data_IF_482654083145
#
_entry.id   IF_482654083145
#
_cell.length_a   1.000
_cell.length_b   1.000
_cell.length_c   1.000
_cell.angle_alpha   90.00
_cell.angle_beta   90.00
_cell.angle_gamma   90.00
#
_symmetry.space_group_name_H-M   'P 1'
#
loop_
_entity.id
_entity.type
_entity.pdbx_description
1 polymer ?
#
# COMPACT_ATOMS: atom_id res chain seq x y z
N UNK A 1 1.40 18.80 0.04
CA UNK A 1 1.37 17.77 -1.19
C UNK A 1 0.01 17.51 -1.90
N UNK A 2 -0.01 17.07 -3.11
CA UNK A 2 -1.53 16.59 -3.38
C UNK A 2 -1.58 15.03 -3.10
N UNK A 3 -2.18 15.54 -1.61
CA UNK A 3 -3.02 13.62 -1.14
C UNK A 3 -3.73 12.83 -1.75
N UNK A 4 -3.96 11.52 -1.60
CA UNK A 4 -4.56 10.80 -2.71
C UNK A 4 -6.36 11.26 -2.48
N UNK A 5 -6.91 11.29 -3.44
CA UNK A 5 -8.28 11.51 -3.25
C UNK A 5 -9.34 10.37 -3.13
N UNK A 6 -9.67 10.35 -2.72
CA UNK A 6 -11.26 9.35 -1.92
C UNK A 6 -11.60 8.65 -3.38
N UNK A 7 -12.34 9.34 -4.81
CA UNK A 7 -12.20 8.75 -5.70
C UNK A 7 -11.04 8.40 -6.79
N UNK A 8 -10.43 8.52 -6.52
CA UNK A 8 -8.75 7.47 -6.52
C UNK A 8 -8.63 5.97 -6.29
N UNK A 9 -8.66 6.42 -4.64
CA UNK A 9 -8.88 5.33 -3.85
C UNK A 9 -10.31 4.09 -3.94
N UNK A 10 -11.31 4.32 -4.05
CA UNK A 10 -12.51 4.04 -5.10
C UNK A 10 -11.90 3.09 -6.10
N UNK A 11 -11.49 3.83 -7.58
CA UNK A 11 -11.09 3.69 -8.07
C UNK A 11 -10.58 2.04 -8.66
N UNK A 12 -9.13 1.94 -7.71
CA UNK A 12 -8.60 1.00 -7.85
C UNK A 12 -8.61 0.00 -6.53
N UNK A 13 -9.71 0.10 -6.03
CA UNK A 13 -10.34 -0.81 -4.78
C UNK A 13 -10.11 -2.34 -5.35
N UNK A 14 -10.82 -2.58 -6.76
CA UNK A 14 -10.87 -3.81 -7.22
C UNK A 14 -9.85 -4.52 -7.81
N UNK A 15 -8.64 -3.74 -8.29
CA UNK A 15 -7.36 -4.01 -8.68
C UNK A 15 -6.77 -4.23 -7.26
N UNK A 16 -6.48 -3.69 -6.35
CA UNK A 16 -6.08 -3.57 -4.97
C UNK A 16 -6.27 -5.26 -4.46
N UNK A 17 -7.92 -5.56 -4.13
CA UNK A 17 -8.23 -6.89 -3.75
C UNK A 17 -7.76 -7.88 -4.35
N UNK A 18 -7.70 -7.80 -6.11
CA UNK A 18 -7.58 -8.73 -6.62
C UNK A 18 -5.78 -9.30 -6.65
N UNK A 19 -5.15 -8.41 -6.81
CA UNK A 19 -3.44 -8.03 -7.07
C UNK A 19 -2.96 -8.61 -5.34
N UNK A 20 -3.52 -8.33 -4.27
CA UNK A 20 -2.62 -8.83 -2.86
C UNK A 20 -2.74 -10.27 -2.87
N UNK A 21 -1.75 -10.63 -2.25
CA UNK A 21 -1.28 -11.87 -1.91
C UNK A 21 -1.84 -12.97 -1.08
N UNK A 22 -2.60 -13.72 -1.19
CA UNK A 22 -3.77 -14.36 -0.22
C UNK A 22 -2.65 -14.76 0.64
N UNK A 23 -1.41 -15.76 0.09
CA UNK A 23 -0.50 -16.56 0.87
C UNK A 23 -0.20 -15.76 1.89
N UNK A 24 0.47 -14.68 1.28
CA UNK A 24 1.30 -13.63 2.75
C UNK A 24 0.17 -13.13 3.59
N UNK A 25 -1.54 -13.22 3.33
CA UNK A 25 -2.04 -12.57 4.30
C UNK A 25 -2.33 -13.44 4.89
N UNK A 26 -2.63 -14.95 4.41
CA UNK A 26 -2.95 -16.28 5.53
C UNK A 26 -1.85 -16.39 6.38
N UNK A 27 -0.54 -16.22 6.56
CA UNK A 27 0.74 -16.18 7.27
C UNK A 27 0.66 -15.78 8.28
N UNK A 28 -0.13 -13.84 8.16
CA UNK A 28 -0.39 -13.04 9.12
C UNK A 28 -1.60 -13.55 9.98
N UNK A 29 -2.67 -13.71 9.21
CA UNK A 29 -3.93 -14.10 9.80
C UNK A 29 -3.57 -15.45 10.66
N UNK A 30 -3.05 -16.80 10.42
CA UNK A 30 -2.64 -17.61 10.87
C UNK A 30 -1.80 -17.47 12.48
N UNK A 31 -0.64 -16.20 12.05
CA UNK A 31 0.16 -16.02 13.09
C UNK A 31 -0.76 -15.21 14.42
N UNK A 32 -1.86 -14.24 14.03
CA UNK A 32 -2.79 -14.21 14.80
C UNK A 32 -3.61 -14.62 15.61
N UNK A 33 -4.06 -15.66 14.74
CA UNK A 33 -5.19 -16.81 15.37
C UNK A 33 -4.46 -17.76 16.50
N UNK A 34 -2.93 -17.91 16.15
CA UNK A 34 -2.34 -18.44 17.18
C UNK A 34 -1.86 -18.16 18.67
N UNK A 35 -1.19 -16.75 18.17
CA UNK A 35 -0.55 -15.99 19.85
C UNK A 35 -0.92 -15.10 19.98
N UNK A 36 -2.29 -14.34 19.51
CA UNK A 36 -3.48 -13.17 20.36
C UNK A 36 -4.01 -14.25 21.31
N UNK A 37 -4.33 -13.09 22.14
CA UNK A 37 -5.78 -13.38 23.30
C UNK A 37 -6.14 -14.25 22.45
N UNK A 38 -6.47 -15.01 23.34
CA UNK A 38 -8.04 -15.60 23.17
C UNK A 38 -9.45 -15.12 23.43
N UNK A 39 -9.24 -14.58 24.67
CA UNK A 39 -9.97 -13.77 25.49
C UNK A 39 -10.47 -12.17 25.02
N UNK A 40 -11.22 -11.52 24.35
CA UNK A 40 -11.52 -10.09 23.84
C UNK A 40 -11.46 -10.42 22.44
N UNK A 41 -11.64 -8.69 21.84
CA UNK A 41 -11.40 -8.56 20.72
C UNK A 41 -9.90 -8.57 20.03
N UNK A 42 -9.91 -9.27 19.27
CA UNK A 42 -8.07 -8.84 18.20
C UNK A 42 -8.26 -7.93 18.38
N UNK A 43 -7.43 -6.87 18.36
CA UNK A 43 -6.93 -5.51 18.09
C UNK A 43 -6.06 -5.30 16.93
N UNK A 44 -6.42 -4.78 15.81
CA UNK A 44 -5.28 -4.52 14.68
C UNK A 44 -5.39 -3.02 14.44
N UNK A 45 -4.50 -2.70 13.94
CA UNK A 45 -4.08 -1.19 13.78
C UNK A 45 -3.76 -1.03 12.31
N UNK A 46 -4.21 -0.13 11.18
CA UNK A 46 -4.01 0.17 9.89
C UNK A 46 -3.51 1.57 9.59
N UNK A 47 -2.14 1.67 9.36
CA UNK A 47 -1.33 2.42 9.05
C UNK A 47 -1.40 3.20 8.09
N UNK A 48 -1.62 4.49 7.54
CA UNK A 48 -1.91 5.33 6.47
C UNK A 48 -2.90 4.28 5.68
N UNK A 49 -4.07 4.56 6.00
CA UNK A 49 -5.19 3.14 6.27
C UNK A 49 -6.01 3.96 4.61
N UNK A 50 -5.78 5.17 4.55
CA UNK A 50 -6.55 6.30 3.37
C UNK A 50 -7.94 6.33 3.82
N UNK A 51 -9.41 5.27 2.89
CA UNK A 51 -10.59 5.23 3.17
C UNK A 51 -10.64 3.75 3.82
N UNK A 52 -9.95 2.51 4.56
CA UNK A 52 -10.39 1.83 5.29
C UNK A 52 -9.93 0.21 4.55
N UNK A 53 -10.13 0.54 3.25
CA UNK A 53 -10.06 -0.56 2.42
C UNK A 53 -9.31 -1.76 3.00
N UNK A 54 -7.95 -1.83 3.50
CA UNK A 54 -7.19 -2.97 3.77
C UNK A 54 -8.08 -4.16 4.56
N UNK A 55 -8.40 -3.33 5.35
CA UNK A 55 -9.13 -3.79 6.79
C UNK A 55 -10.62 -4.56 5.96
N UNK A 56 -11.01 -4.39 4.85
CA UNK A 56 -12.29 -4.57 4.39
C UNK A 56 -12.16 -6.03 3.87
N UNK A 57 -10.87 -6.10 3.17
CA UNK A 57 -10.48 -7.59 2.59
C UNK A 57 -9.72 -8.90 4.12
N UNK A 58 -8.95 -7.75 5.04
CA UNK A 58 -8.66 -8.97 6.03
C UNK A 58 -9.16 -9.06 6.62
N UNK A 59 -10.54 -8.58 6.91
CA UNK A 59 -11.29 -9.46 8.38
C UNK A 59 -11.76 -10.39 7.56
N UNK A 60 -11.97 -10.24 5.97
CA UNK A 60 -12.88 -12.15 5.41
C UNK A 60 -11.72 -12.78 6.05
N UNK A 61 -10.24 -12.81 6.04
CA UNK A 61 -9.08 -13.92 6.22
C UNK A 61 -9.19 -14.39 7.88
N UNK A 62 -9.77 -13.35 8.88
CA UNK A 62 -9.46 -13.65 9.69
C UNK A 62 -11.23 -14.65 10.44
N UNK A 63 -12.27 -13.96 10.05
CA UNK A 63 -13.43 -14.55 9.86
C UNK A 63 -14.34 -13.59 10.77
N UNK A 64 -15.50 -14.27 10.43
CA UNK A 64 -16.74 -13.58 10.67
C UNK A 64 -17.53 -13.78 12.54
N UNK A 65 -16.80 -14.93 12.42
CA UNK A 65 -16.87 -15.39 14.50
C UNK A 65 -15.91 -14.64 15.26
N UNK A 66 -14.81 -14.33 14.77
CA UNK A 66 -14.06 -13.80 15.86
C UNK A 66 -14.48 -12.13 15.94
N UNK A 67 -14.31 -11.33 17.16
CA UNK A 67 -14.21 -9.90 17.43
C UNK A 67 -13.14 -9.56 17.07
N UNK A 68 -13.67 -8.18 16.15
CA UNK A 68 -12.14 -7.83 15.85
C UNK A 68 -12.33 -6.04 16.40
N UNK A 69 -11.44 -5.52 16.22
CA UNK A 69 -11.65 -4.08 16.39
C UNK A 69 -10.18 -3.12 15.63
N UNK A 70 -10.72 -2.53 15.02
CA UNK A 70 -9.44 -1.63 14.20
C UNK A 70 -9.39 -0.50 14.54
N UNK A 71 -8.18 0.52 14.55
CA UNK A 71 -7.72 1.35 15.02
C UNK A 71 -7.10 1.68 13.45
N UNK A 72 -7.93 2.77 12.65
CA UNK A 72 -7.38 3.36 11.43
C UNK A 72 -6.82 4.29 11.62
N UNK A 73 -5.54 4.77 11.21
CA UNK A 73 -4.62 5.93 11.21
C UNK A 73 -4.32 6.30 10.24
N UNK A 74 -4.15 7.86 9.72
CA UNK A 74 -4.20 8.35 8.14
C UNK A 74 -3.73 9.59 8.85
N UNK A 75 -3.07 10.48 7.96
CA UNK A 75 -2.89 11.90 8.33
C UNK A 75 -3.95 12.48 7.03
N UNK A 76 -5.05 12.57 6.44
CA UNK A 76 -6.10 13.10 5.76
C UNK A 76 -7.31 12.92 6.40
N UNK A 77 -7.76 13.62 7.07
CA UNK A 77 -9.26 13.48 7.98
C UNK A 77 -10.37 13.25 6.78
N UNK A 78 -10.48 13.97 5.25
CA UNK A 78 -11.41 13.68 4.51
C UNK A 78 -11.42 12.31 4.26
N UNK A 79 -10.04 11.28 3.85
CA UNK A 79 -10.19 9.79 3.86
C UNK A 79 -10.63 8.96 5.11
N UNK A 80 -9.92 9.61 6.08
CA UNK A 80 -10.62 8.79 7.42
C UNK A 80 -12.27 9.23 7.85
N UNK A 81 -12.90 10.27 7.24
CA UNK A 81 -14.40 10.66 7.26
C UNK A 81 -15.19 9.13 6.22
N UNK A 82 -14.09 8.68 5.58
CA UNK A 82 -14.74 8.22 4.23
C UNK A 82 -14.79 6.50 5.11
N UNK A 83 -13.41 6.05 5.78
CA UNK A 83 -13.71 5.18 6.50
C UNK A 83 -14.02 5.21 7.82
N UNK A 84 -14.95 5.89 8.21
CA UNK A 84 -15.43 6.08 9.49
C UNK A 84 -16.80 5.57 9.28
N UNK A 85 -17.76 6.21 7.88
CA UNK A 85 -19.06 6.02 7.65
C UNK A 85 -19.03 4.80 6.58
N UNK A 86 -17.70 3.99 6.16
CA UNK A 86 -17.75 2.87 5.57
C UNK A 86 -18.18 1.48 6.57
N UNK A 87 -19.40 0.77 6.65
CA UNK A 87 -19.64 -0.19 7.21
C UNK A 87 -18.73 -1.55 7.52
N UNK A 88 -18.33 -2.11 8.44
CA UNK A 88 -17.48 -3.11 8.64
C UNK A 88 -17.84 -4.43 8.15
N UNK A 89 -17.36 -5.16 7.40
CA UNK A 89 -17.58 -6.23 6.55
C UNK A 89 -18.07 -7.41 7.56
N UNK A 90 -18.31 -7.50 9.00
CA UNK A 90 -19.00 -8.81 9.80
C UNK A 90 -19.70 -7.54 10.97
N UNK A 91 -20.37 -8.04 11.20
CA UNK A 91 -21.36 -7.49 12.71
C UNK A 91 -20.20 -7.20 14.03
N UNK A 92 -19.24 -8.39 14.01
CA UNK A 92 -18.41 -7.93 15.13
C UNK A 92 -17.49 -7.56 15.10
N UNK A 93 -17.13 -7.26 13.69
CA UNK A 93 -15.72 -6.07 13.28
C UNK A 93 -16.62 -4.71 14.10
N UNK A 94 -15.48 -3.89 14.46
CA UNK A 94 -15.76 -2.29 14.92
C UNK A 94 -14.34 -1.82 14.28
N UNK A 95 -15.07 -0.65 13.84
CA UNK A 95 -13.90 0.02 13.69
C UNK A 95 -13.59 1.81 14.14
N UNK A 96 -12.19 2.13 14.81
CA UNK A 96 -12.41 3.12 14.62
C UNK A 96 -11.01 4.03 14.15
N UNK A 97 -11.64 5.18 14.09
CA UNK A 97 -10.59 6.18 13.58
C UNK A 97 -9.42 7.34 14.27
N UNK A 98 -8.23 7.33 13.79
CA UNK A 98 -7.41 9.00 14.18
C UNK A 98 -6.96 9.40 13.27
N UNK A 99 -6.79 10.64 13.51
CA UNK A 99 -6.08 11.79 13.00
C UNK A 99 -4.28 11.41 13.66
N UNK A 100 -3.52 11.34 12.33
CA UNK A 100 -2.22 10.63 13.25
C UNK A 100 -0.94 11.54 11.88
N UNK A 101 -0.15 12.34 12.69
CA UNK A 101 0.36 13.09 11.41
C UNK A 101 2.18 11.80 11.59
N UNK A 102 1.74 10.79 11.06
CA UNK A 102 2.67 10.00 10.89
C UNK A 102 4.07 9.87 10.52
N UNK A 103 4.48 11.47 9.72
CA UNK A 103 6.28 12.04 9.60
C UNK A 103 6.15 12.28 11.19
N UNK A 104 6.31 12.21 12.24
CA UNK A 104 6.28 12.23 13.54
C UNK A 104 6.55 10.98 14.34
N UNK A 105 8.16 10.71 14.15
CA UNK A 105 8.12 9.35 15.12
C UNK A 105 7.68 9.42 16.82
N UNK A 106 7.22 10.42 17.68
CA UNK A 106 6.08 10.06 18.25
C UNK A 106 5.20 9.42 18.19
N UNK A 107 4.45 9.45 17.05
CA UNK A 107 3.25 8.67 16.67
C UNK A 107 2.97 7.71 16.62
N UNK A 108 4.11 6.85 17.08
CA UNK A 108 4.23 5.33 17.05
C UNK A 108 3.97 4.44 18.53
N UNK A 109 3.57 5.55 19.74
CA UNK A 109 2.99 5.20 20.73
C UNK A 109 1.64 4.51 20.39
N UNK A 110 0.97 4.84 19.15
CA UNK A 110 -0.66 4.47 18.61
C UNK A 110 -0.23 2.84 18.83
N UNK A 111 0.46 2.42 18.76
CA UNK A 111 0.93 1.09 17.90
C UNK A 111 0.66 0.13 19.60
N UNK A 112 1.07 0.38 20.49
CA UNK A 112 0.71 0.35 21.99
C UNK A 112 -0.75 -0.65 22.02
N UNK A 113 -0.79 -1.82 22.64
CA UNK A 113 -1.83 -2.51 22.64
C UNK A 113 -2.55 -3.00 21.82
N UNK A 114 -2.27 -3.10 20.93
CA UNK A 114 -2.65 -3.66 19.66
C UNK A 114 -2.05 -4.93 19.59
N UNK A 115 -2.58 -6.39 18.52
CA UNK A 115 -2.20 -7.34 18.43
C UNK A 115 -1.10 -7.76 17.08
N UNK A 116 -1.71 -7.10 16.32
CA UNK A 116 -0.97 -6.82 15.07
C UNK A 116 -1.12 -5.81 13.55
N UNK A 117 -0.13 -5.47 12.86
CA UNK A 117 0.14 -3.74 12.31
C UNK A 117 -0.08 -4.63 10.85
N UNK A 118 -0.99 -3.53 10.16
CA UNK A 118 -0.75 -3.49 8.36
C UNK A 118 -0.53 -2.08 8.02
N UNK A 119 -0.54 -2.56 6.82
CA UNK A 119 -0.72 -1.26 6.14
C UNK A 119 -0.63 -0.90 4.25
N UNK A 120 -1.22 -0.29 3.45
CA UNK A 120 -1.08 -0.76 1.93
C UNK A 120 -0.51 0.06 1.31
N UNK A 121 0.32 0.10 0.14
CA UNK A 121 0.48 0.95 -0.67
C UNK A 121 1.70 2.47 0.25
N UNK A 122 2.39 2.09 0.93
CA UNK A 122 2.98 3.08 2.16
C UNK A 122 4.44 3.04 1.91
N UNK A 123 4.84 1.92 2.09
CA UNK A 123 6.41 1.29 2.08
C UNK A 123 7.17 2.65 1.19
N UNK A 124 6.21 3.01 -0.18
CA UNK A 124 7.36 3.35 -1.17
C UNK A 124 7.35 4.97 -0.59
N UNK A 125 6.20 5.11 0.25
CA UNK A 125 6.79 6.83 0.76
C UNK A 125 7.78 7.14 1.35
N UNK A 126 7.57 6.52 2.47
CA UNK A 126 8.21 6.66 3.39
C UNK A 126 9.83 6.93 3.55
N UNK A 127 10.58 7.34 4.23
CA UNK A 127 12.05 7.65 4.47
C UNK A 127 12.30 6.19 4.81
N UNK A 128 13.86 5.89 4.88
CA UNK A 128 14.74 5.21 5.36
C UNK A 128 14.78 4.93 6.89
N UNK A 129 14.92 6.40 7.44
CA UNK A 129 15.07 6.83 8.50
C UNK A 129 13.59 6.55 9.51
N UNK A 130 12.36 6.72 8.89
CA UNK A 130 11.15 6.32 9.31
C UNK A 130 10.69 5.05 9.27
N UNK A 131 11.34 4.22 8.52
CA UNK A 131 10.81 2.74 8.38
C UNK A 131 11.38 2.00 9.23
N UNK A 132 12.90 2.61 9.58
CA UNK A 132 13.79 1.47 10.43
C UNK A 132 13.26 2.37 12.04
N UNK A 133 12.85 2.84 12.32
CA UNK A 133 12.17 3.97 13.50
C UNK A 133 11.04 2.77 13.57
N UNK A 134 9.75 2.67 12.69
CA UNK A 134 8.63 1.70 12.66
C UNK A 134 8.62 0.05 13.18
N UNK A 135 9.92 0.12 12.26
CA UNK A 135 10.59 -1.58 12.48
C UNK A 135 10.85 -1.43 13.85
N UNK A 136 11.97 -0.67 14.19
CA UNK A 136 12.26 -1.02 15.82
C UNK A 136 11.14 -0.70 16.65
N UNK A 137 10.21 -0.27 16.92
CA UNK A 137 8.61 0.12 17.05
C UNK A 137 8.35 -1.42 17.27
N UNK A 138 8.35 -1.99 16.12
CA UNK A 138 7.14 -3.04 16.22
C UNK A 138 7.98 -3.88 16.95
N UNK A 139 9.61 -4.41 16.66
CA UNK A 139 10.17 -5.10 17.36
C UNK A 139 10.35 -5.08 18.95
N UNK A 140 10.13 -3.88 19.09
CA UNK A 140 9.90 -3.66 21.12
C UNK A 140 8.78 -4.35 21.56
N UNK A 141 7.46 -3.73 20.84
CA UNK A 141 6.38 -4.53 21.09
C UNK A 141 5.90 -5.76 20.42
N UNK A 142 6.80 -6.76 19.86
CA UNK A 142 6.31 -8.00 19.07
C UNK A 142 5.12 -8.03 18.56
N UNK A 143 5.30 -6.71 17.55
CA UNK A 143 3.69 -7.07 16.75
C UNK A 143 4.27 -7.84 15.37
N UNK A 144 3.48 -8.33 14.89
CA UNK A 144 3.52 -8.95 13.26
C UNK A 144 2.89 -7.68 12.60
N UNK A 145 3.53 -7.77 11.82
CA UNK A 145 3.36 -7.03 10.08
C UNK A 145 3.16 -7.23 9.34
N UNK A 146 1.91 -7.02 8.37
CA UNK A 146 1.67 -7.09 6.73
C UNK A 146 1.72 -6.06 6.00
N UNK A 147 1.95 -6.02 5.09
CA UNK A 147 2.45 -4.19 4.15
C UNK A 147 2.05 -5.41 2.90
N UNK A 148 0.60 -4.38 3.01
CA UNK A 148 0.16 -4.72 0.68
C UNK A 148 0.85 -4.00 -0.12
N UNK A 149 0.79 -4.19 -1.09
CA UNK A 149 0.64 -3.52 -2.30
C UNK A 149 1.86 -2.27 -2.17
N UNK A 150 3.39 -2.88 -1.82
CA UNK A 150 4.43 -1.89 -1.62
C UNK A 150 4.70 -2.20 -3.56
N UNK A 151 4.99 -0.80 -3.65
CA UNK A 151 5.62 -0.25 -5.49
C UNK A 151 6.88 -0.90 -5.28
N UNK A 152 7.32 -1.38 -6.78
CA UNK A 152 8.60 -2.09 -6.44
C UNK A 152 9.52 -1.48 -7.71
N UNK A 153 9.02 -0.73 -8.57
CA UNK A 153 9.43 0.05 -9.78
C UNK A 153 8.73 -0.74 -10.86
N UNK A 154 8.04 -1.60 -11.15
CA UNK A 154 8.05 -2.41 -12.52
C UNK A 154 6.96 -1.49 -12.87
N UNK A 155 6.52 -1.15 -14.23
CA UNK A 155 5.61 -0.88 -15.23
C UNK A 155 5.88 -1.36 -16.75
N UNK A 156 4.57 -1.91 -16.68
CA UNK A 156 4.69 -2.84 -18.23
C UNK A 156 3.98 -2.47 -18.53
N UNK A 157 3.45 -2.11 -20.05
CA UNK A 157 2.62 -1.81 -20.96
C UNK A 157 2.02 -2.41 -22.30
N UNK A 158 1.23 -2.76 -22.67
CA UNK A 158 1.24 -3.96 -23.75
C UNK A 158 -0.01 -2.84 -24.44
N UNK A 159 0.09 -2.70 -25.92
CA UNK A 159 0.98 -2.65 -26.64
C UNK A 159 2.29 -1.91 -26.58
N UNK A 160 3.58 -2.53 -26.55
CA UNK A 160 4.89 -1.41 -26.15
C UNK A 160 5.30 -0.79 -27.30
N UNK A 161 5.90 0.84 -26.21
CA UNK A 161 5.58 1.97 -26.90
C UNK A 161 7.58 2.04 -26.76
N UNK A 162 8.34 2.64 -27.59
CA UNK A 162 9.93 2.43 -27.38
C UNK A 162 10.30 3.42 -26.23
N UNK A 163 9.37 4.20 -26.04
CA UNK A 163 10.25 5.40 -24.43
C UNK A 163 9.38 4.67 -23.58
N UNK A 164 8.72 3.66 -22.99
CA UNK A 164 8.17 2.96 -21.75
C UNK A 164 9.15 2.69 -20.48
N UNK A 165 10.81 2.56 -21.21
CA UNK A 165 11.41 2.17 -19.91
C UNK A 165 12.38 3.68 -20.05
N UNK A 166 11.69 4.91 -20.64
CA UNK A 166 12.17 6.14 -20.11
C UNK A 166 11.51 7.36 -19.30
N UNK A 167 10.12 6.33 -19.24
CA UNK A 167 8.69 7.13 -18.50
C UNK A 167 8.82 6.38 -17.06
N UNK A 168 9.09 4.92 -16.87
CA UNK A 168 9.15 4.45 -16.02
C UNK A 168 10.50 4.59 -15.46
N UNK A 169 11.34 4.91 -16.22
CA UNK A 169 12.34 5.24 -15.17
C UNK A 169 12.31 6.62 -14.23
N UNK A 170 11.56 7.41 -15.21
CA UNK A 170 11.18 9.01 -14.91
C UNK A 170 10.49 8.90 -13.68
N UNK A 171 9.16 8.12 -13.36
CA UNK A 171 8.37 7.56 -12.59
C UNK A 171 8.81 7.47 -11.14
N UNK A 172 10.04 6.12 -11.44
CA UNK A 172 10.65 5.82 -10.26
C UNK A 172 11.90 6.93 -9.65
N UNK A 173 12.18 7.57 -10.72
CA UNK A 173 12.79 9.03 -9.84
C UNK A 173 11.93 9.96 -9.36
N UNK A 174 10.78 10.06 -9.51
CA UNK A 174 9.59 10.76 -9.15
C UNK A 174 9.02 10.29 -7.35
N UNK A 175 9.34 8.94 -7.51
CA UNK A 175 8.85 7.73 -6.31
C UNK A 175 9.45 8.21 -4.82
N UNK A 176 11.11 8.56 -5.39
CA UNK A 176 12.14 8.96 -4.73
C UNK A 176 12.19 9.83 -4.08
N UNK A 177 11.59 11.55 -4.69
CA UNK A 177 11.33 12.65 -4.17
C UNK A 177 10.62 12.66 -3.03
N UNK A 178 10.39 13.89 -2.04
CA UNK A 178 9.94 13.91 -0.77
C UNK A 178 8.53 13.53 -1.03
N UNK A 179 7.87 12.98 0.19
CA UNK A 179 6.61 12.47 0.33
C UNK A 179 6.05 13.15 1.62
N UNK A 180 7.00 13.99 2.59
CA UNK A 180 6.56 14.63 4.04
C UNK A 180 7.79 13.84 4.73
N UNK A 181 8.38 12.42 4.55
CA UNK A 181 9.23 11.81 5.29
C UNK A 181 10.58 11.82 5.25
N UNK A 182 10.96 13.28 4.17
CA UNK A 182 12.36 13.07 3.71
C UNK A 182 11.79 12.37 2.62
N UNK A 183 13.40 12.04 1.80
CA UNK A 183 13.50 11.59 0.44
C UNK A 183 12.97 9.88 0.82
N UNK A 184 11.84 9.38 -0.04
CA UNK A 184 11.13 8.13 0.11
C UNK A 184 12.21 7.12 -0.51
N UNK A 185 11.88 6.24 -0.09
CA UNK A 185 12.55 4.71 -0.42
C UNK A 185 11.64 4.56 -2.22
N UNK A 186 10.94 4.75 -2.41
CA UNK A 186 10.13 4.51 -3.47
C UNK A 186 9.88 3.24 -3.64
N UNK A 187 10.63 2.78 -5.46
CA UNK A 187 10.69 1.13 -5.22
C UNK A 187 11.32 0.15 -4.63
N UNK A 188 12.24 0.83 -3.19
CA UNK A 188 12.74 0.25 -2.45
C UNK A 188 12.30 -0.26 -1.49
N UNK A 189 10.97 0.54 -0.84
CA UNK A 189 10.60 0.56 0.07
C UNK A 189 10.20 -0.92 0.38
N UNK A 190 9.06 -1.96 0.16
CA UNK A 190 9.40 -3.20 -0.06
C UNK A 190 10.24 -4.47 0.60
N UNK A 191 11.40 -3.91 -0.35
CA UNK A 191 13.13 -4.11 0.00
C UNK A 191 13.32 -3.89 1.37
N UNK A 192 13.69 -2.53 1.25
CA UNK A 192 13.97 -2.05 2.80
C UNK A 192 13.47 -2.76 4.01
N UNK A 193 11.89 -2.65 4.36
CA UNK A 193 11.07 -3.58 4.98
C UNK A 193 11.14 -4.59 5.52
N UNK A 194 11.92 -5.91 4.27
CA UNK A 194 12.18 -7.09 4.32
C UNK A 194 13.28 -7.00 5.15
N UNK A 195 14.04 -6.55 4.69
CA UNK A 195 15.86 -6.19 5.30
C UNK A 195 15.61 -6.00 6.36
N UNK A 196 15.07 -5.00 6.85
CA UNK A 196 15.18 -4.55 8.65
C UNK A 196 14.20 -5.13 9.14
N UNK A 197 13.21 -6.26 8.55
CA UNK A 197 12.36 -7.03 10.03
C UNK A 197 13.24 -8.03 10.31
N UNK A 198 13.82 -8.69 8.71
CA UNK A 198 14.83 -10.21 9.23
C UNK A 198 16.03 -9.84 9.93
N UNK A 199 16.95 -8.10 10.10
CA UNK A 199 18.03 -7.92 10.91
C UNK A 199 17.25 -8.02 12.09
N UNK A 200 16.14 -7.27 12.24
CA UNK A 200 15.02 -7.14 13.65
C UNK A 200 14.63 -8.54 14.40
N UNK A 201 15.00 -9.49 13.66
CA UNK A 201 14.94 -10.93 13.96
C UNK A 201 13.52 -11.95 13.79
N UNK A 202 13.01 -10.98 12.91
CA UNK A 202 11.22 -11.43 12.47
C UNK A 202 11.73 -12.79 11.24
N UNK A 203 10.71 -13.42 11.41
CA UNK A 203 10.84 -14.21 10.13
C UNK A 203 9.79 -13.89 8.98
N UNK A 204 10.42 -13.61 7.86
CA UNK A 204 9.97 -12.70 6.72
C UNK A 204 9.05 -13.62 5.18
N UNK A 205 8.34 -13.52 4.63
CA UNK A 205 7.58 -14.00 3.77
C UNK A 205 7.36 -12.63 2.96
N UNK A 206 7.93 -12.89 1.34
CA UNK A 206 7.14 -12.28 0.58
C UNK A 206 6.49 -13.04 -0.55
N UNK A 207 5.89 -12.19 -1.20
CA UNK A 207 5.05 -12.46 -2.61
C UNK A 207 4.60 -11.59 -3.57
N UNK A 208 4.43 -11.78 -4.34
CA UNK A 208 3.82 -11.20 -5.45
C UNK A 208 2.74 -10.39 -5.35
N UNK A 209 2.81 -8.98 -5.93
CA UNK A 209 0.87 -8.65 -5.80
C UNK A 209 0.66 -7.36 -6.97
N UNK A 210 1.47 -8.15 -8.05
CA UNK A 210 1.07 -7.08 -9.41
C UNK A 210 -0.28 -6.34 -10.04
N UNK A 211 -0.40 -5.35 -10.11
CA UNK A 211 -1.51 -4.79 -10.41
C UNK A 211 -1.66 -5.79 -11.76
N UNK A 212 -2.53 -6.08 -12.91
CA UNK A 212 -2.88 -6.27 -13.54
C UNK A 212 -4.03 -5.63 -14.08
N UNK A 213 -3.88 -4.55 -15.32
CA UNK A 213 -5.11 -3.81 -15.44
C UNK A 213 -5.79 -4.04 -16.85
N UNK A 214 -6.73 -4.69 -16.72
CA UNK A 214 -7.20 -5.26 -18.43
C UNK A 214 -7.70 -4.32 -19.55
N UNK A 215 -8.11 -4.60 -20.87
CA UNK A 215 -8.59 -3.08 -21.16
C UNK A 215 -10.12 -2.33 -21.06
N UNK A 216 -10.80 -3.42 -20.15
CA UNK A 216 -11.77 -3.01 -19.34
C UNK A 216 -11.81 -1.85 -18.85
N UNK A 217 -10.58 -2.10 -18.21
CA UNK A 217 -10.20 -1.26 -16.60
C UNK A 217 -9.85 -0.17 -16.87
N UNK A 218 -10.66 0.82 -17.85
CA UNK A 218 -10.16 1.83 -18.79
C UNK A 218 -9.79 3.50 -17.94
N UNK A 219 -10.78 3.46 -17.08
CA UNK A 219 -10.67 4.88 -16.18
C UNK A 219 -9.96 4.34 -15.10
N UNK A 220 -9.37 3.18 -14.58
CA UNK A 220 -7.92 3.22 -13.93
C UNK A 220 -6.58 3.12 -14.87
N UNK A 221 -6.69 2.65 -16.15
CA UNK A 221 -5.36 2.92 -16.60
C UNK A 221 -5.52 4.31 -17.28
N UNK A 222 -6.04 5.63 -17.46
CA UNK A 222 -6.29 6.75 -17.51
C UNK A 222 -5.52 7.23 -16.23
N UNK A 223 -6.07 7.15 -15.40
CA UNK A 223 -5.25 7.80 -13.84
C UNK A 223 -4.50 7.25 -13.87
N UNK A 224 -3.64 6.37 -14.02
CA UNK A 224 -2.21 5.48 -14.14
C UNK A 224 -1.53 6.68 -14.82
N UNK A 225 -2.22 6.20 -16.61
CA UNK A 225 -1.04 6.95 -17.23
C UNK A 225 -0.87 8.49 -17.32
N UNK A 226 -1.90 9.14 -16.66
CA UNK A 226 -1.64 10.37 -16.57
C UNK A 226 -0.77 10.97 -15.67
N UNK A 227 -1.02 10.35 -14.56
CA UNK A 227 -0.31 10.01 -13.19
C UNK A 227 1.84 10.26 -13.97
N UNK A 228 1.34 9.13 -14.51
CA UNK A 228 2.96 8.47 -15.42
C UNK A 228 3.36 10.07 -16.14
N UNK A 229 2.66 10.04 -16.61
CA UNK A 229 3.37 11.07 -17.44
C UNK A 229 3.61 12.55 -16.81
N UNK A 230 2.53 12.98 -15.89
CA UNK A 230 3.18 13.92 -15.18
C UNK A 230 3.88 13.56 -14.36
N UNK A 231 4.40 12.81 -13.42
CA UNK A 231 5.67 12.36 -13.11
C UNK A 231 6.71 12.52 -14.03
N UNK A 232 6.58 12.07 -15.16
CA UNK A 232 7.73 12.08 -15.74
C UNK A 232 8.53 13.41 -16.38
N UNK A 233 6.98 14.59 -16.43
CA UNK A 233 7.85 16.04 -17.08
C UNK A 233 7.95 16.73 -15.64
N UNK A 234 7.66 16.18 -14.49
CA UNK A 234 8.15 16.86 -13.44
C UNK A 234 10.25 16.66 -12.83
N UNK A 235 10.15 15.24 -13.60
CA UNK A 235 11.60 15.16 -13.58
C UNK A 235 12.52 15.22 -14.93
N UNK A 236 11.74 16.13 -15.78
CA UNK A 236 12.38 16.69 -16.73
C UNK A 236 12.52 16.00 -18.24
N UNK A 237 12.07 14.99 -18.28
CA UNK A 237 11.45 14.32 -19.47
C UNK A 237 11.13 15.54 -20.45
N UNK A 238 11.94 15.43 -21.96
CA UNK A 238 10.91 16.38 -22.50
C UNK A 238 9.36 16.15 -23.22
N UNK A 239 8.87 17.23 -23.30
CA UNK A 239 7.36 17.50 -23.70
C UNK A 239 7.04 16.50 -24.57
N UNK A 240 7.29 17.13 -25.48
CA UNK A 240 7.43 16.34 -27.14
C UNK A 240 7.43 14.58 -27.07
N UNK A 241 8.42 14.34 -25.98
CA UNK A 241 8.58 13.13 -25.43
C UNK A 241 7.48 11.74 -24.64
N UNK A 242 6.72 13.14 -23.96
CA UNK A 242 5.98 12.42 -23.08
C UNK A 242 4.40 12.62 -23.66
N UNK A 243 4.30 13.25 -24.62
CA UNK A 243 3.25 13.63 -25.63
C UNK A 243 3.09 12.35 -26.06
N UNK A 244 3.95 12.42 -27.03
CA UNK A 244 4.12 11.04 -27.64
C UNK A 244 3.72 9.60 -27.41
N UNK A 245 3.93 9.37 -26.35
CA UNK A 245 3.58 8.80 -25.15
C UNK A 245 2.76 8.54 -24.42
N UNK A 246 2.09 9.57 -23.94
CA UNK A 246 0.71 9.51 -23.85
C UNK A 246 -0.31 9.34 -24.65
N UNK A 247 -0.17 9.84 -26.00
CA UNK A 247 -1.20 10.12 -26.80
C UNK A 247 -1.36 8.59 -27.74
N UNK A 248 0.09 7.91 -27.38
CA UNK A 248 -0.10 6.35 -28.11
C UNK A 248 -0.75 5.96 -26.99
N UNK A 249 -0.73 5.64 -25.90
CA UNK A 249 -1.32 5.30 -24.56
C UNK A 249 -2.58 5.43 -24.53
N UNK A 250 -3.18 7.24 -24.22
CA UNK A 250 -4.45 6.94 -25.04
C UNK A 250 -5.23 6.56 -26.07
N UNK A 251 -4.56 6.30 -27.05
CA UNK A 251 -5.16 5.86 -28.32
C UNK A 251 -5.29 4.16 -28.45
N UNK A 252 -4.22 3.06 -27.58
CA UNK A 252 -4.10 2.44 -27.15
C UNK A 252 -5.51 1.59 -26.26
N UNK A 253 -5.85 2.54 -25.29
CA UNK A 253 -6.82 2.50 -24.32
C UNK A 253 -8.19 2.88 -24.71
N UNK A 254 -8.32 3.83 -25.79
CA UNK A 254 -9.64 4.09 -26.42
C UNK A 254 -10.05 2.89 -27.61
N UNK A 255 -9.03 1.81 -28.24
CA UNK A 255 -8.91 1.05 -29.11
C UNK A 255 -9.53 -0.44 -28.16
N UNK A 256 -9.39 -0.12 -26.99
CA UNK A 256 -9.09 -1.96 -25.97
C UNK A 256 -8.36 -2.61 -26.13
N UNK A 257 -6.94 -2.23 -26.23
CA UNK A 257 -6.11 -2.91 -26.19
C UNK A 257 -4.48 -2.47 -25.06
N UNK A 258 -5.37 -1.95 -24.63
CA UNK A 258 -3.83 -1.33 -23.62
C UNK A 258 -4.06 -2.30 -22.44
N UNK A 259 -3.18 -2.79 -22.18
CA UNK A 259 -3.18 -3.64 -20.82
C UNK A 259 -1.66 -3.11 -20.35
N UNK A 260 -1.82 -3.27 -18.71
CA UNK A 260 -0.69 -2.00 -17.93
C UNK A 260 -0.47 -3.44 -16.82
N UNK A 261 0.56 -3.27 -16.72
CA UNK A 261 1.05 -4.24 -15.17
C UNK A 261 1.71 -3.04 -14.02
N UNK A 262 1.01 -3.02 -13.07
CA UNK A 262 1.95 -2.29 -11.82
C UNK A 262 3.21 -2.63 -11.05
N UNK A 263 4.02 -3.10 -10.52
CA UNK A 263 4.81 -4.15 -9.69
C UNK A 263 4.50 -4.15 -8.59
N UNK A 264 4.42 -4.70 -7.51
CA UNK A 264 4.03 -4.64 -6.25
C UNK A 264 4.60 -6.06 -5.67
N UNK A 265 4.81 -6.01 -4.47
CA UNK A 265 5.38 -7.16 -3.28
C UNK A 265 4.19 -7.18 -1.96
N UNK A 266 4.03 -7.33 -1.59
CA UNK A 266 3.24 -8.01 -0.52
C UNK A 266 4.36 -8.89 0.50
N UNK A 267 4.18 -8.56 1.62
CA UNK A 267 5.61 -8.86 2.74
C UNK A 267 4.81 -8.64 4.54
N UNK A 268 5.16 -10.08 4.63
CA UNK A 268 5.25 -10.27 6.08
C UNK A 268 5.87 -10.45 7.18
N UNK A 269 5.98 -10.08 8.18
CA UNK A 269 7.11 -9.98 8.95
C UNK A 269 6.31 -10.79 10.58
N UNK A 270 6.53 -12.08 10.60
CA UNK A 270 6.38 -12.53 12.49
C UNK A 270 7.53 -12.40 13.07
N UNK A 271 7.10 -11.85 14.45
CA UNK A 271 7.87 -11.88 15.67
C UNK A 271 8.21 -12.72 16.20
N UNK A 272 9.62 -12.56 16.20
CA UNK A 272 10.27 -14.06 17.48
C UNK A 272 9.19 -14.04 18.76
N UNK A 273 9.01 -15.11 19.15
CA UNK A 273 8.66 -15.56 20.41
C UNK A 273 9.04 -14.94 21.30
#
# INVERSE_FOLDING_TARGET
MSGFSSEWLSLRRKADRRARNKDIMQKFCNWLVEHAPQDGPLKLIDVAAGTGSFLQDLAEHIGPNREQVWLLIDNDPELLKVAEDTPPPFPHTRTQTDLCELTDAGSLEVLEGHHGVVTSAFLDLVSAHWLDSFVARMRQLKLPFLAGLSYNGILLSQPHHPTDRLIQRAFNQHQATDKGFGSALGPLGGFHAHERLLKAGYTCFTGRSDWICTPEEDELQLELIKGWAEAAREIGVPDSIVDDWLDYRLTAIGKGKSQLQVGHVDIVGLPPL
#
